data_IF_817585855096
#
_entry.id   IF_817585855096
#
_cell.length_a   1.000
_cell.length_b   1.000
_cell.length_c   1.000
_cell.angle_alpha   90.00
_cell.angle_beta   90.00
_cell.angle_gamma   90.00
#
_symmetry.space_group_name_H-M   'P 1'
#
loop_
_entity.id
_entity.type
_entity.pdbx_description
1 polymer ?
#
# COMPACT_ATOMS: atom_id res chain seq x y z
N UNK A 1 0.12 4.96 -12.48
CA UNK A 1 1.38 3.77 -11.81
C UNK A 1 2.02 4.63 -11.04
N UNK A 2 2.09 4.39 -9.85
CA UNK A 2 2.56 5.50 -8.50
C UNK A 2 3.99 5.25 -8.54
N UNK A 3 4.77 6.16 -8.11
CA UNK A 3 5.93 6.32 -8.19
C UNK A 3 5.94 6.41 -6.31
N UNK A 4 6.44 5.27 -5.08
CA UNK A 4 6.57 4.99 -3.88
C UNK A 4 7.91 5.01 -3.15
N UNK A 5 8.29 6.64 -2.71
CA UNK A 5 9.43 6.18 -1.73
C UNK A 5 9.38 6.20 -0.12
N UNK A 6 10.20 5.40 0.44
CA UNK A 6 10.37 5.36 1.82
C UNK A 6 11.61 5.67 2.36
N UNK A 7 11.15 5.86 3.10
CA UNK A 7 12.42 6.87 3.92
C UNK A 7 13.12 6.86 5.38
N UNK A 8 13.56 5.81 6.25
CA UNK A 8 13.58 5.15 7.30
C UNK A 8 15.37 5.48 7.66
N UNK A 9 15.06 5.32 9.39
CA UNK A 9 16.28 5.35 9.80
C UNK A 9 16.55 3.98 10.37
N UNK A 10 15.55 2.81 10.43
CA UNK A 10 15.98 1.63 10.75
C UNK A 10 15.50 0.41 9.52
N UNK A 11 16.73 -0.50 9.60
CA UNK A 11 16.34 -1.94 8.62
C UNK A 11 15.01 -1.61 8.65
N UNK A 12 14.21 -1.52 7.41
CA UNK A 12 12.93 -2.25 7.21
C UNK A 12 12.35 -3.75 7.67
N UNK A 13 11.26 -4.19 8.09
CA UNK A 13 11.21 -5.85 8.13
C UNK A 13 11.13 -6.45 6.76
N UNK A 14 12.10 -7.50 7.08
CA UNK A 14 11.69 -8.88 5.89
C UNK A 14 10.93 -8.92 4.97
N UNK A 15 9.69 -9.05 5.72
CA UNK A 15 8.61 -9.19 4.90
C UNK A 15 7.91 -8.03 4.35
N UNK A 16 8.12 -7.29 4.48
CA UNK A 16 7.78 -5.67 3.71
C UNK A 16 8.74 -5.53 2.58
N UNK A 17 10.11 -5.96 2.89
CA UNK A 17 11.17 -6.13 1.57
C UNK A 17 11.11 -7.19 0.56
N UNK A 18 10.30 -8.28 1.13
CA UNK A 18 9.52 -8.96 0.41
C UNK A 18 8.89 -8.71 -0.94
N UNK A 19 7.41 -8.25 0.38
CA UNK A 19 6.76 -7.57 -0.98
C UNK A 19 6.85 -6.24 -1.58
N UNK A 20 7.74 -5.67 -1.27
CA UNK A 20 8.31 -4.39 -1.98
C UNK A 20 9.50 -4.84 -3.28
N UNK A 21 10.13 -5.58 -2.97
CA UNK A 21 10.62 -6.68 -4.06
C UNK A 21 9.51 -7.65 -4.82
N UNK A 22 8.60 -8.05 -5.14
CA UNK A 22 7.08 -8.81 -5.47
C UNK A 22 6.77 -7.33 -6.34
N UNK A 23 6.53 -6.29 -5.43
CA UNK A 23 6.16 -4.91 -6.36
C UNK A 23 6.79 -4.68 -7.45
N UNK A 24 8.03 -4.33 -7.01
CA UNK A 24 9.09 -3.91 -8.57
C UNK A 24 9.04 -5.08 -9.61
N UNK A 25 9.10 -6.54 -8.82
CA UNK A 25 8.83 -7.61 -10.16
C UNK A 25 7.62 -7.25 -11.13
N UNK A 26 6.46 -6.73 -10.71
CA UNK A 26 5.47 -6.29 -10.80
C UNK A 26 5.63 -4.85 -12.02
N UNK A 27 6.82 -4.28 -11.71
CA UNK A 27 6.86 -3.00 -12.38
C UNK A 27 6.66 -1.78 -12.02
N UNK A 28 6.12 -1.68 -10.64
CA UNK A 28 6.17 -0.57 -9.56
C UNK A 28 7.40 0.04 -9.23
N UNK A 29 7.49 1.26 -9.56
CA UNK A 29 8.22 1.84 -8.74
C UNK A 29 8.15 2.33 -7.63
N UNK A 30 8.99 1.99 -6.67
CA UNK A 30 9.44 1.54 -5.31
C UNK A 30 10.62 1.55 -4.60
N UNK A 31 11.13 2.82 -4.23
CA UNK A 31 12.70 3.13 -3.29
C UNK A 31 12.15 3.42 -2.21
N UNK A 32 13.42 2.52 -1.56
CA UNK A 32 13.80 2.28 -0.28
C UNK A 32 15.03 3.15 0.06
N UNK A 33 14.70 3.85 1.52
CA UNK A 33 16.11 4.98 1.24
C UNK A 33 16.07 4.08 3.19
N UNK A 34 17.32 3.91 3.48
CA UNK A 34 18.02 3.97 5.09
C UNK A 34 18.80 5.06 4.72
N UNK A 35 18.63 5.75 6.36
CA UNK A 35 19.62 6.91 6.26
C UNK A 35 21.11 6.51 6.50
N UNK A 36 21.15 5.63 7.46
CA UNK A 36 22.60 5.20 7.96
C UNK A 36 23.19 4.58 6.58
N UNK A 37 22.89 4.55 5.80
CA UNK A 37 23.63 3.51 4.37
C UNK A 37 23.28 4.79 3.34
N UNK A 38 21.90 5.60 3.39
CA UNK A 38 22.18 6.26 2.07
C UNK A 38 21.67 7.86 2.34
N UNK A 39 22.38 8.65 3.50
CA UNK A 39 22.31 9.29 3.67
C UNK A 39 21.99 11.19 2.68
N UNK A 40 23.10 10.76 1.74
CA UNK A 40 22.64 11.72 0.61
C UNK A 40 21.40 11.46 0.09
N UNK A 41 20.60 10.70 0.33
CA UNK A 41 18.79 10.82 -0.53
C UNK A 41 18.37 11.82 0.34
N UNK A 42 18.11 11.73 1.38
CA UNK A 42 17.62 12.26 2.36
C UNK A 42 18.07 13.82 2.59
N UNK A 43 18.95 14.25 1.95
CA UNK A 43 19.63 15.83 1.42
C UNK A 43 19.13 16.30 -0.03
N UNK A 44 18.86 15.27 -0.90
CA UNK A 44 18.50 15.59 -2.34
C UNK A 44 16.83 15.75 -2.37
N UNK A 45 15.94 15.10 -1.74
CA UNK A 45 14.76 15.55 -1.60
C UNK A 45 14.22 16.60 -0.32
N UNK A 46 14.27 17.85 -1.09
CA UNK A 46 13.94 19.06 0.18
C UNK A 46 12.91 19.18 1.15
N UNK A 47 11.71 18.23 0.89
CA UNK A 47 10.46 17.86 1.38
C UNK A 47 11.04 16.98 2.98
N UNK A 48 11.65 15.75 2.97
CA UNK A 48 11.82 14.97 3.64
C UNK A 48 13.40 15.85 4.17
N UNK A 49 14.11 15.92 3.68
CA UNK A 49 15.24 17.60 4.27
C UNK A 49 14.83 18.44 5.32
N UNK A 50 14.16 18.99 4.52
CA UNK A 50 12.65 19.92 5.79
C UNK A 50 12.38 19.11 7.10
N UNK A 51 11.57 18.14 6.96
CA UNK A 51 10.97 17.40 8.17
C UNK A 51 12.24 16.94 8.84
N UNK A 52 12.85 16.44 8.74
CA UNK A 52 14.06 15.61 9.63
C UNK A 52 14.95 17.09 10.28
N UNK A 53 14.81 18.35 9.13
CA UNK A 53 15.61 19.52 10.34
C UNK A 53 14.22 19.89 11.32
N UNK A 54 13.16 20.08 11.11
CA UNK A 54 11.93 20.46 11.69
C UNK A 54 11.62 19.70 13.21
N UNK A 55 11.39 18.50 12.87
CA UNK A 55 11.49 17.24 13.53
C UNK A 55 12.70 16.37 14.24
N UNK A 56 13.37 16.51 13.45
CA UNK A 56 14.46 15.56 13.76
C UNK A 56 14.21 13.81 13.19
N UNK A 57 14.82 13.15 14.05
CA UNK A 57 14.80 11.32 13.23
C UNK A 57 13.15 10.84 13.68
N UNK A 58 12.47 11.32 15.04
CA UNK A 58 11.41 10.73 15.08
C UNK A 58 10.19 10.42 13.95
N UNK A 59 10.36 11.32 13.22
CA UNK A 59 9.22 11.20 11.79
C UNK A 59 9.57 9.96 11.28
N UNK A 60 10.79 9.33 11.25
CA UNK A 60 10.62 8.27 10.46
C UNK A 60 10.28 6.78 11.30
N UNK A 61 9.75 6.12 10.04
CA UNK A 61 9.65 5.91 8.48
C UNK A 61 8.56 7.22 7.90
N UNK A 62 9.10 7.95 6.84
CA UNK A 62 8.07 8.65 5.77
C UNK A 62 8.10 8.12 4.85
N UNK A 63 6.62 7.84 4.56
CA UNK A 63 6.28 7.40 3.22
C UNK A 63 5.34 8.51 2.01
N UNK A 64 6.56 8.67 0.76
CA UNK A 64 6.17 9.48 0.33
C UNK A 64 5.26 8.37 -0.97
N UNK A 65 4.57 9.22 -2.08
CA UNK A 65 3.73 8.89 -3.35
C UNK A 65 3.55 10.11 -3.82
N UNK A 66 3.99 9.71 -5.39
CA UNK A 66 3.99 10.77 -6.16
C UNK A 66 4.49 11.92 -5.59
N UNK A 67 5.45 11.62 -4.64
CA UNK A 67 6.33 13.19 -4.13
C UNK A 67 5.78 13.70 -3.28
N UNK A 68 4.08 13.33 -2.55
CA UNK A 68 3.71 13.95 -1.89
C UNK A 68 3.87 13.29 -0.46
N UNK A 69 4.00 13.66 0.59
CA UNK A 69 4.06 12.66 2.03
C UNK A 69 2.60 11.98 2.29
N UNK A 70 2.54 10.81 2.26
CA UNK A 70 0.98 9.75 2.91
C UNK A 70 1.32 9.49 4.51
N UNK A 71 2.39 9.24 4.75
CA UNK A 71 2.23 8.80 6.05
C UNK A 71 3.52 9.04 6.63
N UNK A 72 4.09 9.47 7.84
CA UNK A 72 4.97 9.77 8.64
C UNK A 72 4.96 8.83 10.15
N UNK A 73 5.80 8.27 10.92
CA UNK A 73 6.56 7.89 11.94
C UNK A 73 5.64 6.32 12.02
N UNK A 74 4.96 6.03 11.10
CA UNK A 74 4.66 4.92 10.99
C UNK A 74 5.01 4.19 9.46
N UNK A 75 5.27 2.36 9.47
CA UNK A 75 5.56 1.97 8.32
C UNK A 75 3.97 1.25 7.90
N UNK A 76 3.99 1.82 6.33
CA UNK A 76 2.72 0.81 5.62
C UNK A 76 2.06 0.09 5.68
N UNK A 77 1.35 -0.85 6.24
CA UNK A 77 1.12 -2.23 6.15
C UNK A 77 1.27 -2.66 4.81
N UNK A 78 0.67 -4.30 4.88
CA UNK A 78 1.25 -4.71 3.27
C UNK A 78 0.02 -4.28 2.44
N UNK A 79 -0.97 -3.91 3.13
CA UNK A 79 -2.51 -3.66 2.14
C UNK A 79 -1.84 -1.92 1.67
N UNK A 80 -1.39 -1.80 2.63
CA UNK A 80 -1.86 0.13 2.42
C UNK A 80 -0.53 0.36 1.11
N UNK A 81 0.80 -0.18 1.08
CA UNK A 81 1.37 -0.28 0.26
C UNK A 81 0.62 -1.22 -0.92
N UNK A 82 0.02 -1.96 -1.19
CA UNK A 82 -0.33 -2.72 -2.41
C UNK A 82 -1.11 -1.55 -2.69
N UNK A 83 -1.98 -0.83 -2.32
CA UNK A 83 -3.33 0.01 -2.09
C UNK A 83 -2.52 1.04 -2.86
N UNK A 84 -1.23 1.80 -2.30
CA UNK A 84 -0.94 3.03 -3.18
C UNK A 84 -0.23 2.66 -4.36
N UNK A 85 0.07 1.19 -4.61
CA UNK A 85 0.89 1.42 -5.94
C UNK A 85 0.36 1.18 -7.07
N UNK A 86 -1.17 1.78 -6.87
CA UNK A 86 -1.65 1.34 -8.83
C UNK A 86 -1.38 0.95 -9.70
N UNK A 87 -2.07 -0.71 -8.76
CA UNK A 87 -1.58 -1.71 -10.16
C UNK A 87 -2.58 -2.93 -9.48
N UNK A 88 -2.68 -3.43 -11.39
CA UNK A 88 -3.69 -4.39 -11.16
C UNK A 88 -3.47 -5.55 -10.59
N UNK A 89 -4.57 -6.62 -10.00
CA UNK A 89 -4.67 -7.54 -9.67
C UNK A 89 -3.98 -8.46 -10.62
N UNK A 90 -4.01 -8.74 -12.22
CA UNK A 90 -3.83 -9.39 -12.59
C UNK A 90 -2.00 -9.52 -12.45
N UNK A 91 -1.42 -8.38 -12.52
CA UNK A 91 -0.06 -8.35 -12.23
C UNK A 91 0.40 -9.14 -10.83
N UNK A 92 -0.06 -8.73 -9.90
CA UNK A 92 0.02 -8.96 -8.25
C UNK A 92 -0.12 -10.49 -8.35
N UNK A 93 -1.07 -10.77 -9.13
CA UNK A 93 -0.92 -12.27 -8.85
C UNK A 93 0.40 -12.91 -9.81
N UNK A 94 0.56 -12.44 -10.78
CA UNK A 94 1.84 -13.05 -11.58
C UNK A 94 3.24 -12.83 -10.81
N UNK A 95 3.27 -12.08 -9.84
CA UNK A 95 4.44 -11.96 -8.93
C UNK A 95 4.58 -12.90 -7.27
N UNK A 96 2.92 -13.52 -7.01
CA UNK A 96 2.61 -14.48 -5.84
C UNK A 96 2.58 -13.98 -4.84
N UNK A 97 1.83 -12.44 -5.31
CA UNK A 97 1.23 -11.49 -4.08
C UNK A 97 0.06 -12.50 -3.26
N UNK A 98 -0.03 -12.61 -2.04
CA UNK A 98 -1.35 -13.29 -1.73
C UNK A 98 -2.43 -12.13 -1.58
N UNK A 99 -3.40 -12.15 -2.31
CA UNK A 99 -4.63 -11.11 -1.97
C UNK A 99 -5.60 -11.15 -0.94
N UNK A 100 -5.67 -12.52 -0.17
CA UNK A 100 -5.94 -12.32 0.95
C UNK A 100 -6.09 -11.59 2.02
N UNK A 101 -5.26 -10.98 2.15
CA UNK A 101 -4.74 -9.63 2.61
C UNK A 101 -6.04 -8.88 2.91
N UNK A 102 -6.45 -8.78 1.79
CA UNK A 102 -7.82 -7.89 1.24
C UNK A 102 -8.95 -8.25 1.40
N UNK A 103 -9.60 -9.44 1.95
CA UNK A 103 -10.61 -10.60 2.56
C UNK A 103 -11.39 -9.55 3.83
N UNK A 104 -11.97 -9.02 3.76
CA UNK A 104 -12.89 -8.07 4.88
C UNK A 104 -13.25 -9.67 5.43
N UNK A 105 -13.03 -9.73 6.63
CA UNK A 105 -13.83 -10.98 7.35
C UNK A 105 -15.49 -10.33 7.32
N UNK A 106 -16.15 -10.50 6.12
CA UNK A 106 -17.85 -10.65 6.69
C UNK A 106 -18.20 -11.60 7.49
N UNK A 107 -18.08 -11.42 8.83
CA UNK A 107 -18.99 -11.71 10.01
C UNK A 107 -20.43 -12.23 9.63
N UNK A 108 -20.87 -13.27 9.44
CA UNK A 108 -22.14 -13.77 8.61
C UNK A 108 -23.01 -14.00 10.02
N UNK A 109 -22.94 -13.20 10.64
CA UNK A 109 -23.87 -13.36 12.40
C UNK A 109 -24.96 -12.56 12.02
N UNK A 110 -25.17 -11.24 11.06
CA UNK A 110 -26.19 -10.31 11.32
C UNK A 110 -27.19 -10.29 9.85
N UNK A 111 -28.30 -10.73 9.59
CA UNK A 111 -29.32 -10.83 8.45
C UNK A 111 -29.81 -9.25 8.25
N UNK A 112 -28.89 -8.87 7.97
CA UNK A 112 -29.09 -6.93 7.54
C UNK A 112 -29.04 -7.03 6.27
N UNK A 113 -30.06 -6.64 5.84
CA UNK A 113 -30.29 -6.87 4.59
C UNK A 113 -29.53 -4.89 3.79
N UNK A 114 -28.46 -4.91 4.26
CA UNK A 114 -27.33 -3.54 4.36
C UNK A 114 -26.47 -4.16 4.58
N UNK A 115 -25.74 -4.47 3.40
CA UNK A 115 -23.82 -4.65 3.21
C UNK A 115 -23.81 -3.34 2.65
N UNK A 116 -23.47 -2.62 3.55
CA UNK A 116 -22.89 -1.11 3.73
C UNK A 116 -21.59 -1.30 3.49
N UNK A 117 -21.26 -1.25 2.37
CA UNK A 117 -19.90 -1.13 1.58
C UNK A 117 -19.14 -0.21 1.80
N UNK A 118 -19.06 0.50 2.93
CA UNK A 118 -19.06 2.35 3.05
C UNK A 118 -17.80 2.04 3.66
N UNK A 119 -16.97 1.32 3.80
CA UNK A 119 -15.62 1.17 4.47
C UNK A 119 -14.52 0.19 3.86
N UNK A 120 -14.60 -0.18 2.81
CA UNK A 120 -13.91 -1.28 1.78
C UNK A 120 -13.48 -0.73 1.28
N UNK A 121 -12.24 -0.12 0.88
CA UNK A 121 -11.12 0.06 -0.41
C UNK A 121 -11.40 -1.15 -1.15
N UNK A 122 -12.72 -1.40 -2.14
CA UNK A 122 -12.75 -2.09 -2.58
C UNK A 122 -12.04 -1.69 -4.31
N UNK A 123 -11.60 -1.89 -4.45
CA UNK A 123 -10.75 -1.81 -6.09
C UNK A 123 -11.30 -2.39 -7.39
N UNK A 124 -12.58 -1.38 -7.51
CA UNK A 124 -13.78 -1.18 -8.38
C UNK A 124 -13.87 0.03 -8.53
N UNK A 125 -14.00 1.06 -9.57
CA UNK A 125 -15.00 1.92 -10.56
C UNK A 125 -16.16 1.87 -9.80
N UNK A 126 -16.99 2.99 -9.45
CA UNK A 126 -18.27 2.66 -9.07
C UNK A 126 -19.70 1.72 -9.76
N UNK A 127 -20.35 1.48 -9.32
CA UNK A 127 -21.80 1.32 -8.84
C UNK A 127 -22.16 -0.81 -9.33
N UNK A 128 -21.44 -1.83 -8.87
CA UNK A 128 -22.02 -2.71 -8.63
C UNK A 128 -21.74 -3.75 -7.58
N UNK A 129 -22.61 -3.16 -6.27
CA UNK A 129 -22.67 -3.52 -4.89
C UNK A 129 -24.07 -3.69 -4.69
N UNK A 130 -24.97 -4.39 -6.36
CA UNK A 130 -25.99 -4.97 -5.76
C UNK A 130 -26.35 -6.58 -6.02
N UNK A 131 -26.00 -7.20 -5.15
CA UNK A 131 -26.52 -8.50 -4.84
C UNK A 131 -25.79 -9.04 -4.03
N UNK A 132 -26.73 -9.41 -2.49
CA UNK A 132 -26.78 -9.72 -1.43
C UNK A 132 -26.63 -11.24 -1.02
N UNK A 133 -25.72 -12.18 -1.57
CA UNK A 133 -24.98 -13.54 -2.22
C UNK A 133 -23.50 -13.90 -2.36
N UNK A 134 -22.48 -13.29 -2.86
CA UNK A 134 -21.31 -13.42 -3.40
C UNK A 134 -20.73 -12.55 -3.51
N UNK A 135 -20.25 -11.26 -1.86
CA UNK A 135 -19.16 -10.10 -1.90
C UNK A 135 -17.56 -11.26 -1.70
N UNK A 136 -17.64 -12.46 -1.50
CA UNK A 136 -16.82 -13.28 -1.68
C UNK A 136 -15.91 -13.74 -2.55
N UNK A 137 -17.12 -13.67 -4.01
CA UNK A 137 -16.65 -14.62 -5.54
C UNK A 137 -16.48 -12.96 -6.49
N UNK A 138 -17.01 -12.24 -5.86
CA UNK A 138 -17.33 -11.37 -7.26
C UNK A 138 -16.14 -9.91 -6.93
N UNK A 139 -15.52 -9.55 -6.31
CA UNK A 139 -14.32 -8.69 -5.85
C UNK A 139 -13.41 -8.87 -6.85
N UNK A 140 -12.92 -10.05 -7.77
CA UNK A 140 -11.57 -11.01 -8.61
C UNK A 140 -12.11 -11.23 -9.62
N UNK A 141 -12.92 -10.44 -10.52
CA UNK A 141 -13.59 -10.77 -11.72
C UNK A 141 -13.10 -9.87 -12.67
N UNK A 142 -12.48 -10.56 -13.85
CA UNK A 142 -11.55 -10.00 -14.83
C UNK A 142 -11.67 -8.52 -15.44
N UNK A 143 -11.20 -7.58 -15.62
CA UNK A 143 -11.31 -7.05 -17.35
C UNK A 143 -10.47 -7.61 -18.49
N UNK A 144 -11.01 -8.13 -19.03
CA UNK A 144 -10.85 -8.45 -20.18
C UNK A 144 -9.77 -7.27 -21.29
#
# INVERSE_FOLDING_TARGET
MNIIQIYNTKKLDDDIMDLVDKLKLAGVDINCYNYFEQSDEFNKNLKIERLLKSYGESIFPVTLVNGEVVEVEKMFSKKELISNADISVKKLNRVGIDLSIFRSQCNSKDNSENCNCKNTNCFHNDNECQNKKNCSEKCYEEKK
#
